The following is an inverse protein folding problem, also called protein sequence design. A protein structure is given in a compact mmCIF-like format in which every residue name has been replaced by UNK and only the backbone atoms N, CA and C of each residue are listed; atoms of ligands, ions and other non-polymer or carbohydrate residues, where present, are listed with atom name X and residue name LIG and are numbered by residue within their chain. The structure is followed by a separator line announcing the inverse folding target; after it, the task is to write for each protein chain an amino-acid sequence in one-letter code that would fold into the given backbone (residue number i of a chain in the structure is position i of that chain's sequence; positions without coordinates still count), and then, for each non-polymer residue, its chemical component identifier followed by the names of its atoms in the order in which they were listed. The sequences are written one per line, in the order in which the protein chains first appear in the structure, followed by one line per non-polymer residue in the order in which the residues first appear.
data_IF_708611101859
#
_entry.id   IF_708611101859
#
_cell.length_a   1.000
_cell.length_b   1.000
_cell.length_c   1.000
_cell.angle_alpha   90.00
_cell.angle_beta   90.00
_cell.angle_gamma   90.00
#
_symmetry.space_group_name_H-M   'P 1'
#
loop_
_entity.id
_entity.type
_entity.pdbx_description
1 polymer ?
#
# COMPACT_ATOMS: atom_id res chain seq x y z
N UNK A 1 -21.81 3.38 13.66
CA UNK A 1 -21.39 2.48 13.07
C UNK A 1 -21.17 2.99 11.19
N UNK A 2 -20.33 2.95 10.21
CA UNK A 2 -20.54 3.61 8.94
C UNK A 2 -21.28 2.66 8.53
N UNK A 3 -21.63 2.77 7.17
CA UNK A 3 -22.22 1.84 5.97
C UNK A 3 -21.10 0.53 6.07
N UNK A 4 -19.84 0.62 5.55
CA UNK A 4 -18.91 -0.51 5.29
C UNK A 4 -18.16 -1.11 6.72
N UNK A 5 -18.62 -0.33 7.88
CA UNK A 5 -18.21 -1.55 8.92
C UNK A 5 -16.75 -1.40 8.73
N UNK A 6 -15.52 -0.58 9.02
CA UNK A 6 -14.18 -0.72 8.77
C UNK A 6 -13.94 -0.24 9.67
N UNK A 7 -14.58 0.30 11.13
CA UNK A 7 -13.77 0.76 12.33
C UNK A 7 -12.59 -0.47 13.22
N UNK A 8 -11.48 -0.41 13.42
CA UNK A 8 -10.30 -0.85 13.97
C UNK A 8 -9.91 -2.20 12.99
N UNK A 9 -10.68 -1.89 11.90
CA UNK A 9 -9.75 -2.89 10.92
C UNK A 9 -8.84 -2.92 10.29
N UNK A 10 -7.51 -3.79 10.51
CA UNK A 10 -6.25 -3.17 9.91
C UNK A 10 -5.95 -4.00 8.52
N UNK A 11 -5.71 -2.75 7.89
CA UNK A 11 -6.00 -3.20 6.25
C UNK A 11 -4.11 -2.36 5.78
N UNK A 12 -3.56 -3.53 4.77
CA UNK A 12 -2.19 -3.21 4.03
C UNK A 12 -2.66 -2.71 2.91
N UNK A 13 -2.24 -1.10 2.40
CA UNK A 13 -2.54 -0.67 1.07
C UNK A 13 -1.55 -0.66 0.04
N UNK A 14 -1.25 -1.15 -1.11
CA UNK A 14 -0.20 -1.03 -1.42
C UNK A 14 -0.13 -0.27 -3.20
N UNK A 15 0.98 0.60 -3.42
CA UNK A 15 0.66 0.80 -5.02
C UNK A 15 0.73 2.57 -4.44
N UNK A 16 0.87 3.21 -3.78
CA UNK A 16 0.40 4.81 -3.27
C UNK A 16 2.10 5.19 -3.78
N UNK A 17 1.79 6.22 -5.03
CA UNK A 17 3.04 6.79 -5.26
C UNK A 17 2.69 8.55 -5.20
N UNK A 18 1.56 8.68 -5.51
CA UNK A 18 1.42 10.06 -5.32
C UNK A 18 -0.28 10.38 -4.76
N UNK A 19 -0.80 11.90 -4.19
CA UNK A 19 -2.25 12.01 -4.26
C UNK A 19 -3.15 11.68 -5.48
N UNK A 20 -2.50 11.07 -6.56
CA UNK A 20 -3.57 10.81 -8.01
C UNK A 20 -3.50 9.43 -8.06
N UNK A 21 -3.02 8.82 -7.23
CA UNK A 21 -3.18 7.16 -6.90
C UNK A 21 -4.46 6.87 -6.27
N UNK A 22 -4.72 5.76 -7.38
CA UNK A 22 -6.04 5.37 -7.08
C UNK A 22 -5.70 4.44 -5.61
N UNK A 23 -4.58 3.83 -5.41
CA UNK A 23 -4.14 3.66 -3.89
C UNK A 23 -4.48 4.35 -2.85
N UNK A 24 -4.06 5.77 -2.91
CA UNK A 24 -4.23 6.74 -2.37
C UNK A 24 -6.01 7.14 -2.24
N UNK A 25 -6.49 7.36 -3.08
CA UNK A 25 -8.13 7.51 -2.86
C UNK A 25 -8.65 6.38 -1.86
N UNK A 26 -8.41 5.24 -2.08
CA UNK A 26 -8.43 4.28 -1.24
C UNK A 26 -8.39 3.92 0.15
N UNK A 27 -6.98 4.41 0.41
CA UNK A 27 -6.66 4.57 1.65
C UNK A 27 -6.98 5.64 2.60
N UNK A 28 -7.28 7.18 1.94
CA UNK A 28 -8.06 8.04 2.33
C UNK A 28 -9.75 7.86 3.03
N UNK A 29 -10.54 7.29 1.91
CA UNK A 29 -11.57 6.55 2.05
C UNK A 29 -11.48 5.55 3.68
N UNK A 30 -10.71 4.60 3.37
CA UNK A 30 -10.72 3.77 4.63
C UNK A 30 -9.52 4.45 5.85
N UNK A 31 -9.16 5.26 5.69
CA UNK A 31 -9.46 6.03 7.56
C UNK A 31 -10.01 7.25 8.11
N UNK A 32 -10.88 7.39 6.52
CA UNK A 32 -12.25 8.17 6.90
C UNK A 32 -13.29 7.08 7.80
N UNK A 33 -13.13 6.09 7.39
CA UNK A 33 -14.21 5.05 7.88
C UNK A 33 -13.68 4.31 8.92
N UNK A 34 -12.92 4.69 9.86
CA UNK A 34 -11.76 4.37 10.68
C UNK A 34 -10.95 3.16 10.65
N UNK A 35 -10.70 2.61 9.52
CA UNK A 35 -9.99 1.79 9.54
C UNK A 35 -8.30 1.73 9.59
N UNK A 36 -7.36 1.36 10.53
CA UNK A 36 -6.05 1.13 10.50
C UNK A 36 -5.05 0.70 9.74
N UNK A 37 -4.78 2.23 8.65
CA UNK A 37 -4.03 1.36 7.27
C UNK A 37 -3.01 1.43 7.58
N UNK A 38 -2.00 0.40 6.78
CA UNK A 38 -0.79 0.21 6.77
C UNK A 38 -0.47 0.47 5.29
N UNK A 39 0.57 1.14 5.11
CA UNK A 39 1.43 1.68 3.48
C UNK A 39 2.28 0.93 2.98
N UNK A 40 2.43 -0.20 1.89
CA UNK A 40 3.68 -0.22 1.50
C UNK A 40 3.86 0.56 0.16
N UNK A 41 5.09 1.01 0.40
CA UNK A 41 6.02 1.93 -1.09
C UNK A 41 6.95 1.18 -1.55
N UNK A 42 7.03 1.35 -2.81
CA UNK A 42 8.05 -0.09 -3.71
C UNK A 42 9.89 0.39 -3.02
N UNK A 43 9.85 1.78 -2.78
CA UNK A 43 11.44 2.00 -2.72
C UNK A 43 11.26 3.56 -1.33
N UNK A 44 12.63 3.36 -0.66
CA UNK A 44 12.90 4.33 -0.27
C UNK A 44 12.88 5.69 -0.15
N UNK A 45 12.98 6.26 -1.36
CA UNK A 45 13.19 7.71 -2.39
C UNK A 45 11.67 7.48 -2.80
N UNK A 46 10.59 6.58 -2.70
CA UNK A 46 9.37 6.79 -2.95
C UNK A 46 8.40 7.46 -1.11
N UNK A 47 8.90 6.61 -0.63
CA UNK A 47 8.85 6.78 0.70
C UNK A 47 9.05 8.43 1.30
N UNK A 48 10.40 8.41 0.95
CA UNK A 48 11.08 10.24 0.93
C UNK A 48 10.25 11.42 0.63
N UNK A 49 9.86 10.61 -0.77
CA UNK A 49 8.37 11.92 -1.85
C UNK A 49 7.35 11.86 -1.24
N UNK A 50 6.86 10.95 -0.21
CA UNK A 50 5.50 10.56 0.02
C UNK A 50 5.07 10.80 1.83
N UNK A 51 6.44 11.62 2.55
CA UNK A 51 6.66 11.85 3.70
C UNK A 51 5.79 13.02 4.29
N UNK A 52 5.30 14.12 3.48
CA UNK A 52 4.25 14.67 3.96
C UNK A 52 2.70 14.23 3.82
N UNK A 53 2.79 13.00 3.09
CA UNK A 53 1.58 12.37 3.03
C UNK A 53 1.56 11.66 3.47
N UNK A 54 2.40 10.75 4.02
CA UNK A 54 2.04 9.70 4.99
C UNK A 54 2.78 10.09 6.36
N UNK A 55 2.60 11.34 6.44
CA UNK A 55 3.39 11.52 7.71
C UNK A 55 2.37 11.20 8.99
N UNK A 56 3.00 10.25 10.38
CA UNK A 56 2.93 10.22 11.65
C UNK A 56 1.95 8.82 10.80
N UNK A 57 1.92 7.90 9.76
CA UNK A 57 1.35 6.79 9.48
C UNK A 57 2.29 5.87 8.77
N UNK A 58 2.24 4.61 9.22
CA UNK A 58 2.98 3.16 9.54
C UNK A 58 3.21 2.76 7.95
N UNK A 59 4.56 3.04 7.04
CA UNK A 59 5.15 2.71 5.92
C UNK A 59 5.99 1.90 5.90
N UNK A 60 5.79 0.71 5.60
CA UNK A 60 7.14 -0.24 4.58
C UNK A 60 7.49 -0.12 3.96
N UNK A 61 8.58 -0.42 3.25
CA UNK A 61 9.36 -0.63 1.80
C UNK A 61 9.75 -1.97 1.76
N UNK A 62 8.97 -2.12 0.37
CA UNK A 62 8.36 -3.28 -0.14
C UNK A 62 8.59 -3.26 -1.70
N UNK A 63 9.60 -3.48 -2.55
CA UNK A 63 9.78 -3.85 -3.89
C UNK A 63 9.01 -5.35 -4.13
N UNK A 64 8.39 -5.21 -4.65
CA UNK A 64 7.07 -7.03 -5.20
C UNK A 64 7.90 -7.37 -5.96
N UNK A 65 8.97 -6.96 -6.42
CA UNK A 65 9.63 -7.60 -7.86
C UNK A 65 10.98 -9.10 -6.77
N UNK A 66 10.84 -8.50 -5.61
CA UNK A 66 11.84 -9.19 -5.17
C UNK A 66 11.33 -10.12 -4.07
N UNK A 67 11.35 -11.26 -3.70
CA UNK A 67 10.48 -12.05 -3.00
C UNK A 67 10.95 -11.96 -1.27
N UNK A 68 12.16 -12.06 -0.89
CA UNK A 68 13.10 -11.77 0.09
C UNK A 68 12.17 -10.34 0.59
N UNK A 69 11.85 -9.67 -0.10
CA UNK A 69 11.21 -8.05 0.59
C UNK A 69 9.63 -8.20 0.73
N UNK A 70 9.12 -9.34 -0.01
CA UNK A 70 7.51 -9.77 0.20
C UNK A 70 7.83 -10.59 1.78
N UNK A 71 8.76 -11.39 1.73
CA UNK A 71 8.58 -12.34 3.49
C UNK A 71 9.26 -11.08 4.15
N UNK A 72 9.68 -10.09 4.29
CA UNK A 72 10.24 -8.89 5.12
C UNK A 72 9.12 -7.95 5.68
N UNK A 73 8.35 -7.65 4.43
CA UNK A 73 6.96 -7.03 4.48
C UNK A 73 5.74 -8.06 5.60
N UNK A 74 5.90 -8.99 4.81
CA UNK A 74 5.20 -9.85 5.70
C UNK A 74 5.48 -10.05 7.67
N UNK A 75 6.59 -9.94 7.58
CA UNK A 75 6.98 -10.30 9.59
C UNK A 75 6.32 -8.59 9.72
N UNK A 76 7.22 -7.93 9.34
CA UNK A 76 6.58 -6.65 9.47
C UNK A 76 5.58 -5.92 9.51
N UNK A 77 4.54 -6.94 9.21
CA UNK A 77 2.86 -6.57 9.13
C UNK A 77 2.41 -7.53 10.05
N UNK A 78 2.85 -7.92 10.52
CA UNK A 78 2.83 -9.35 11.47
C UNK A 78 3.54 -8.85 12.83
N UNK A 79 4.02 -8.32 13.01
CA UNK A 79 5.11 -7.57 14.05
C UNK A 79 4.17 -6.28 14.59
N UNK A 80 3.32 -5.46 13.51
CA UNK A 80 2.75 -4.49 13.92
C UNK A 80 0.99 -5.03 14.07
N UNK A 81 0.82 -5.52 13.02
CA UNK A 81 -0.98 -6.04 13.55
C UNK A 81 -0.74 -7.61 13.73
N UNK A 82 -1.54 -8.03 14.79
CA UNK A 82 -1.70 -9.13 15.15
C UNK A 82 -2.83 -9.99 14.11
N UNK A 83 -3.95 -9.62 13.54
CA UNK A 83 -4.92 -9.59 12.44
C UNK A 83 -4.85 -8.95 11.50
N UNK A 84 -4.73 -9.25 9.86
CA UNK A 84 -4.40 -8.15 8.70
C UNK A 84 -6.08 -8.85 8.15
N UNK A 85 -6.66 -7.91 8.30
CA UNK A 85 -8.43 -8.08 7.90
C UNK A 85 -8.39 -7.43 6.76
N UNK A 86 -7.52 -6.76 5.85
CA UNK A 86 -7.71 -7.01 4.15
C UNK A 86 -6.39 -6.43 3.58
N UNK A 87 -6.26 -6.56 2.41
CA UNK A 87 -4.87 -5.85 1.29
C UNK A 87 -5.43 -5.44 0.25
N UNK A 88 -5.13 -4.05 0.30
CA UNK A 88 -5.06 -3.70 -1.50
C UNK A 88 -4.22 -3.46 -2.13
N UNK A 89 -4.11 -4.60 -3.38
CA UNK A 89 -2.92 -4.46 -4.06
C UNK A 89 -3.41 -3.30 -5.67
N UNK A 90 -2.72 -2.68 -5.51
CA UNK A 90 -3.05 -1.63 -6.29
C UNK A 90 -1.60 -0.86 -7.32
N UNK A 91 -0.87 -2.14 -7.64
CA UNK A 91 0.28 -2.35 -8.24
C UNK A 91 0.02 -2.77 -9.73
N UNK A 92 0.63 -2.18 -10.89
CA UNK A 92 1.03 -2.86 -11.74
C UNK A 92 2.47 -1.98 -12.60
N UNK A 93 2.95 -2.74 -13.55
CA UNK A 93 4.08 -2.27 -14.51
C UNK A 93 4.32 -2.97 -15.41
N UNK A 94 4.59 -2.41 -16.55
CA UNK A 94 4.57 -2.94 -18.09
C UNK A 94 6.15 -1.92 -18.76
N UNK A 95 7.06 -2.64 -19.12
CA UNK A 95 7.99 -1.87 -19.86
C UNK A 95 7.70 -2.06 -21.28
N UNK A 96 7.78 -0.71 -21.26
CA UNK A 96 7.75 -0.33 -22.76
C UNK A 96 8.58 -0.17 -23.96
N UNK A 97 10.01 -0.75 -23.38
CA UNK A 97 11.42 -0.37 -23.59
C UNK A 97 11.45 -0.47 -25.43
N UNK A 98 10.36 -1.71 -25.73
CA UNK A 98 10.66 -2.18 -27.10
C UNK A 98 9.14 -2.35 -27.41
N UNK A 99 8.70 -0.97 -27.32
CA UNK A 99 7.01 -1.12 -28.20
C UNK A 99 6.11 -1.23 -27.02
N UNK A 100 4.68 -1.31 -27.61
CA UNK A 100 3.54 -2.20 -26.92
C UNK A 100 3.21 -2.89 -27.54
N UNK A 101 3.06 -3.98 -26.38
CA UNK A 101 2.81 -5.24 -26.82
C UNK A 101 1.13 -5.60 -26.30
N UNK A 102 0.90 -6.55 -27.39
CA UNK A 102 -0.77 -6.59 -27.19
C UNK A 102 -0.99 -7.39 -26.05
N UNK A 103 -1.66 -6.96 -25.22
CA UNK A 103 -2.54 -7.85 -24.64
C UNK A 103 -3.23 -9.28 -25.08
N UNK A 104 -2.67 -10.17 -24.74
CA UNK A 104 -2.48 -11.52 -24.75
C UNK A 104 -3.55 -12.59 -24.06
#
# INVERSE_FOLDING_TARGET
MSFLDLENKNILVTGVANKKSVAWHIAKTLEEEGANVIYSVRSEDRKKSLEKLLADKTVFVCDVEKEEEVERLKTQVAGHSKVLHGLVHSIAFANYSEGMKPFH
#
